data_IF_634209538728
#
_entry.id   IF_634209538728
#
_cell.length_a   1.000
_cell.length_b   1.000
_cell.length_c   1.000
_cell.angle_alpha   90.00
_cell.angle_beta   90.00
_cell.angle_gamma   90.00
#
_symmetry.space_group_name_H-M   'P 1'
#
loop_
_entity.id
_entity.type
_entity.pdbx_description
1 polymer ?
#
# COMPACT_ATOMS: atom_id res chain seq x y z
N UNK A 1 -11.13 25.79 21.24
CA UNK A 1 -10.70 25.66 22.84
C UNK A 1 -9.39 26.15 22.24
N UNK A 2 -8.41 27.18 22.92
CA UNK A 2 -7.62 27.15 23.11
C UNK A 2 -6.75 27.41 24.27
N UNK A 3 -5.10 26.91 24.07
CA UNK A 3 -5.03 26.58 25.48
C UNK A 3 -3.37 27.12 25.70
N UNK A 4 -3.44 27.94 26.58
CA UNK A 4 -2.69 29.16 27.00
C UNK A 4 -1.69 28.93 28.74
N UNK A 5 -0.81 29.15 28.70
CA UNK A 5 0.34 29.13 29.90
C UNK A 5 1.38 30.37 29.70
N UNK A 6 1.35 31.48 30.65
CA UNK A 6 1.84 32.63 31.31
C UNK A 6 1.62 33.29 29.79
N UNK A 7 0.50 33.18 29.25
CA UNK A 7 -0.07 34.04 27.99
C UNK A 7 0.12 33.80 26.78
N UNK A 8 1.00 32.27 26.63
CA UNK A 8 1.49 32.00 25.47
C UNK A 8 0.36 30.57 24.79
N UNK A 9 0.03 30.97 23.62
CA UNK A 9 -0.93 29.79 23.10
C UNK A 9 0.07 28.93 22.81
N UNK A 10 0.02 27.68 23.45
CA UNK A 10 0.04 26.32 23.38
C UNK A 10 0.34 25.56 21.56
N UNK A 11 -0.70 26.25 21.22
CA UNK A 11 -1.47 25.13 19.88
C UNK A 11 -0.37 25.77 18.76
N UNK A 12 -0.33 26.96 18.70
CA UNK A 12 0.41 28.42 18.07
C UNK A 12 1.86 28.27 17.84
N UNK A 13 2.57 27.93 19.05
CA UNK A 13 3.78 27.47 19.64
C UNK A 13 4.20 26.20 19.01
N UNK A 14 3.50 25.18 19.05
CA UNK A 14 3.69 23.68 18.65
C UNK A 14 3.33 23.39 16.90
N UNK A 15 2.67 24.50 16.20
CA UNK A 15 2.77 23.99 15.00
C UNK A 15 3.69 25.11 14.68
N UNK A 16 4.00 25.90 15.29
CA UNK A 16 5.39 26.88 14.61
C UNK A 16 6.45 26.25 15.02
N UNK A 17 6.88 25.72 15.71
CA UNK A 17 7.97 24.33 15.89
C UNK A 17 8.24 23.47 15.10
N UNK A 18 6.90 23.48 14.30
CA UNK A 18 6.85 21.92 13.50
C UNK A 18 6.26 20.50 13.90
N UNK A 19 6.40 20.61 15.21
CA UNK A 19 6.01 19.98 16.25
C UNK A 19 4.49 19.34 15.92
N UNK A 20 3.59 19.97 15.39
CA UNK A 20 1.95 19.75 15.49
C UNK A 20 1.39 20.42 13.66
N UNK A 21 0.48 19.97 13.14
CA UNK A 21 -0.08 20.20 12.14
C UNK A 21 -1.21 21.35 12.27
N UNK A 22 -1.40 21.99 11.44
CA UNK A 22 -2.62 22.92 11.40
C UNK A 22 -4.36 21.91 10.76
N UNK A 23 -4.70 21.78 11.78
CA UNK A 23 -6.07 20.96 11.58
C UNK A 23 -7.27 21.66 10.73
N UNK A 24 -6.57 22.20 9.23
CA UNK A 24 -7.38 23.29 8.25
C UNK A 24 -8.86 22.98 8.11
N UNK A 25 -9.15 20.80 8.07
CA UNK A 25 -10.66 20.68 8.05
C UNK A 25 -11.65 22.06 9.22
N UNK A 26 -11.06 22.01 10.04
CA UNK A 26 -11.90 22.30 11.17
C UNK A 26 -11.46 23.85 11.78
N UNK A 27 -10.40 24.62 11.58
CA UNK A 27 -10.40 25.96 11.66
C UNK A 27 -9.03 26.35 10.78
N UNK A 28 -8.63 27.41 10.22
CA UNK A 28 -7.58 28.05 9.76
C UNK A 28 -6.78 28.81 10.80
N UNK A 29 -6.93 28.88 11.98
CA UNK A 29 -6.10 29.53 12.84
C UNK A 29 -4.52 29.56 13.39
N UNK A 30 -4.35 28.74 12.72
CA UNK A 30 -2.74 28.19 13.09
C UNK A 30 -2.29 27.98 11.14
N UNK A 31 -2.72 28.48 10.35
CA UNK A 31 -2.25 28.25 9.03
C UNK A 31 -1.06 29.26 8.85
N UNK A 32 -0.94 30.25 9.39
CA UNK A 32 0.44 31.20 9.13
C UNK A 32 1.48 30.71 9.80
N UNK A 33 1.36 29.91 11.33
CA UNK A 33 2.49 29.55 12.35
C UNK A 33 2.67 28.00 11.61
N UNK A 34 1.95 27.19 10.97
CA UNK A 34 2.00 25.71 9.77
C UNK A 34 2.96 26.40 9.05
N UNK A 35 2.84 27.40 7.68
CA UNK A 35 3.39 27.65 6.76
C UNK A 35 5.23 28.86 7.11
N UNK A 36 5.26 29.29 8.60
CA UNK A 36 5.94 29.54 8.94
C UNK A 36 6.99 28.46 9.36
N UNK A 37 6.52 27.75 9.78
CA UNK A 37 7.06 26.00 10.12
C UNK A 37 7.79 25.64 8.93
N UNK A 38 7.04 25.82 8.05
CA UNK A 38 6.89 25.05 6.57
C UNK A 38 8.44 25.81 5.92
N UNK A 39 8.62 26.95 5.96
CA UNK A 39 9.56 27.91 5.19
C UNK A 39 10.93 27.88 6.35
N UNK A 40 10.72 27.47 7.30
CA UNK A 40 12.09 27.00 8.09
C UNK A 40 12.53 26.08 7.98
N UNK A 41 11.37 25.21 7.57
CA UNK A 41 11.84 23.59 7.43
C UNK A 41 11.98 22.79 9.03
N UNK A 42 11.09 23.53 10.12
CA UNK A 42 11.33 22.98 11.09
C UNK A 42 10.47 21.95 11.85
N UNK A 43 11.07 21.13 12.89
CA UNK A 43 10.44 20.18 13.13
C UNK A 43 10.28 19.08 12.16
N UNK A 44 8.94 18.45 11.90
CA UNK A 44 8.41 17.05 11.12
C UNK A 44 9.06 18.03 9.32
N UNK A 45 9.00 19.63 9.49
CA UNK A 45 8.98 19.75 8.08
C UNK A 45 10.41 20.18 7.53
N UNK A 46 11.48 19.52 8.54
CA UNK A 46 13.23 19.11 7.86
C UNK A 46 12.91 17.89 7.34
N UNK A 47 12.06 17.56 6.95
CA UNK A 47 11.95 15.96 6.41
C UNK A 47 10.62 15.69 5.46
N UNK A 48 10.62 14.62 5.23
CA UNK A 48 9.49 14.10 4.54
C UNK A 48 8.59 12.92 4.82
N UNK A 49 6.99 13.36 5.30
CA UNK A 49 6.26 12.40 6.46
C UNK A 49 4.87 12.45 5.61
N UNK A 50 4.29 12.03 6.09
CA UNK A 50 2.81 11.58 5.99
C UNK A 50 2.08 12.50 6.90
N UNK A 51 0.83 13.28 7.11
CA UNK A 51 -0.12 13.76 8.02
C UNK A 51 -0.65 12.89 8.72
N UNK A 52 -0.63 13.34 9.88
CA UNK A 52 -1.01 12.15 10.89
C UNK A 52 -2.33 11.35 10.85
N UNK A 53 -3.06 12.13 10.53
CA UNK A 53 -4.63 11.98 9.99
C UNK A 53 -4.32 10.74 8.55
N UNK A 54 -3.53 11.16 7.75
CA UNK A 54 -3.45 9.73 6.97
C UNK A 54 -3.17 8.43 7.16
N UNK A 55 -1.88 8.82 7.93
CA UNK A 55 -0.93 7.70 8.55
C UNK A 55 -1.52 6.51 8.66
N UNK A 56 -2.72 5.97 9.19
CA UNK A 56 -3.42 4.58 9.72
C UNK A 56 -3.51 4.22 8.03
N UNK A 57 -4.41 5.11 7.07
CA UNK A 57 -4.64 4.90 5.92
C UNK A 57 -3.87 4.67 4.74
N UNK A 58 -2.70 5.24 4.86
CA UNK A 58 -1.60 5.22 3.86
C UNK A 58 -1.46 4.56 2.46
N UNK A 59 -1.56 4.96 1.08
CA UNK A 59 -1.57 4.62 0.65
C UNK A 59 -0.61 4.96 -0.77
N UNK A 60 -0.48 4.56 -1.85
CA UNK A 60 0.07 4.76 -2.85
C UNK A 60 -0.29 6.53 -3.31
N UNK A 61 -1.93 6.78 -2.99
CA UNK A 61 -2.12 8.07 -3.40
C UNK A 61 -2.23 8.90 -2.66
N UNK A 62 -1.85 8.76 -1.88
CA UNK A 62 -1.22 9.82 -0.03
C UNK A 62 -0.42 10.34 -0.18
N UNK A 63 -0.81 11.64 0.45
CA UNK A 63 0.36 12.85 -0.29
C UNK A 63 1.41 12.79 0.73
N UNK A 64 2.59 12.99 0.76
CA UNK A 64 3.66 13.40 1.48
C UNK A 64 3.74 14.91 1.49
N UNK A 65 3.93 15.00 2.82
CA UNK A 65 3.92 16.65 3.20
C UNK A 65 5.92 16.82 3.49
N UNK A 66 6.36 17.73 3.77
CA UNK A 66 7.57 18.03 3.80
C UNK A 66 8.05 19.42 3.75
N UNK A 67 9.51 19.82 4.22
CA UNK A 67 10.19 20.81 3.63
C UNK A 67 10.03 21.25 2.01
N UNK A 68 10.18 22.34 2.09
CA UNK A 68 9.96 22.78 0.66
C UNK A 68 10.54 21.89 -0.95
N UNK A 69 11.30 20.87 -0.27
CA UNK A 69 11.63 19.83 -1.41
C UNK A 69 11.63 18.52 -0.78
N UNK A 70 10.37 17.78 -1.04
CA UNK A 70 10.44 16.27 -0.31
C UNK A 70 11.41 15.40 -1.75
N UNK A 71 12.10 14.46 -0.88
CA UNK A 71 13.02 13.29 -1.60
C UNK A 71 11.88 12.44 -2.65
N UNK A 72 12.64 12.07 -4.01
CA UNK A 72 11.85 11.27 -5.19
C UNK A 72 11.21 10.22 -4.46
N UNK A 73 12.13 9.39 -3.46
CA UNK A 73 12.00 8.06 -2.80
C UNK A 73 11.17 7.77 -1.37
N UNK A 74 10.87 9.30 -0.91
CA UNK A 74 10.12 8.74 0.52
C UNK A 74 9.23 8.50 0.13
N UNK A 75 7.98 8.22 -0.68
CA UNK A 75 7.15 7.70 -1.14
C UNK A 75 6.70 6.25 -0.89
N UNK A 76 8.56 5.68 -1.31
CA UNK A 76 8.80 4.55 -1.49
C UNK A 76 9.06 4.16 -0.37
N UNK A 77 9.76 4.81 0.91
CA UNK A 77 9.46 4.66 2.49
C UNK A 77 8.59 4.70 3.20
N UNK A 78 7.59 5.42 3.06
CA UNK A 78 6.87 6.06 4.26
C UNK A 78 5.21 5.41 3.71
N UNK A 79 4.95 4.88 2.45
CA UNK A 79 3.85 4.43 2.11
C UNK A 79 4.41 2.59 2.56
N UNK A 80 3.53 1.99 2.99
CA UNK A 80 3.96 0.44 3.36
C UNK A 80 3.86 -0.27 1.63
N UNK A 81 5.06 -0.36 0.55
CA UNK A 81 4.38 -0.89 -0.13
C UNK A 81 3.72 -1.82 0.07
N UNK A 82 2.54 -2.07 -0.65
CA UNK A 82 1.68 -3.51 -0.59
C UNK A 82 2.53 -4.66 -0.71
N UNK A 83 2.44 -5.50 0.30
CA UNK A 83 3.05 -6.70 0.27
C UNK A 83 2.70 -7.47 -0.89
N UNK A 84 3.80 -7.30 -1.47
CA UNK A 84 3.68 -7.95 -2.86
C UNK A 84 2.92 -9.40 -2.33
N UNK A 85 1.55 -9.29 -2.46
CA UNK A 85 0.92 -10.80 -2.13
C UNK A 85 1.76 -11.54 -1.49
N UNK A 86 2.75 -12.03 -0.34
CA UNK A 86 3.41 -12.75 -0.07
C UNK A 86 3.31 -13.72 -0.99
N UNK A 87 3.94 -13.61 -2.36
CA UNK A 87 4.62 -14.37 -3.36
C UNK A 87 4.47 -15.86 -2.83
N UNK A 88 3.46 -16.74 -2.50
CA UNK A 88 3.68 -17.91 -2.06
C UNK A 88 5.12 -18.58 -2.52
N UNK A 89 5.51 -18.54 -0.95
CA UNK A 89 6.95 -19.26 -0.98
C UNK A 89 6.36 -20.44 -0.34
N UNK A 90 4.85 -20.75 -0.52
CA UNK A 90 4.47 -22.01 0.06
C UNK A 90 3.02 -22.31 -0.89
N UNK A 91 3.47 -22.44 -2.23
CA UNK A 91 1.87 -22.92 -3.03
C UNK A 91 1.52 -22.02 -3.67
N UNK A 92 2.43 -22.06 -5.47
CA UNK A 92 1.65 -21.91 -6.69
C UNK A 92 0.56 -22.50 -6.21
N UNK A 93 -1.40 -21.62 -5.98
CA UNK A 93 -2.69 -22.05 -5.73
C UNK A 93 -3.33 -22.33 -7.11
N UNK A 94 -2.95 -22.02 -8.42
CA UNK A 94 -3.55 -22.41 -9.32
C UNK A 94 -3.14 -23.61 -9.74
N UNK A 95 -3.71 -25.02 -9.95
CA UNK A 95 -3.67 -26.29 -10.14
C UNK A 95 -3.94 -26.28 -11.65
N UNK A 96 -2.75 -26.72 -12.83
CA UNK A 96 -2.78 -27.15 -14.07
C UNK A 96 -2.61 -28.63 -13.97
N UNK A 97 -3.88 -29.18 -14.71
CA UNK A 97 -4.73 -30.60 -15.11
C UNK A 97 -4.45 -30.91 -16.46
N UNK A 98 -4.30 -31.65 -17.14
CA UNK A 98 -4.00 -32.36 -18.64
C UNK A 98 -5.46 -32.99 -18.97
N UNK A 99 -6.47 -32.87 -19.24
CA UNK A 99 -7.64 -33.42 -19.80
C UNK A 99 -7.10 -34.90 -21.30
N UNK A 100 -7.73 -35.96 -20.39
CA UNK A 100 -7.31 -37.52 -21.59
C UNK A 100 -7.62 -37.03 -22.67
N UNK A 101 -7.95 -35.58 -23.30
CA UNK A 101 -8.10 -35.37 -24.80
C UNK A 101 -6.92 -34.57 -24.97
N UNK A 102 -5.74 -34.55 -23.90
CA UNK A 102 -4.52 -33.45 -24.19
C UNK A 102 -5.06 -32.01 -24.63
N UNK A 103 -6.09 -31.73 -23.87
CA UNK A 103 -6.34 -30.35 -23.61
C UNK A 103 -5.75 -30.02 -21.90
N UNK A 104 -4.91 -28.74 -22.28
CA UNK A 104 -4.17 -27.84 -20.45
C UNK A 104 -5.32 -27.20 -20.26
N UNK A 105 -5.77 -27.47 -18.95
CA UNK A 105 -6.49 -26.56 -18.16
C UNK A 105 -6.41 -26.01 -16.58
N UNK A 106 -6.26 -25.11 -16.61
CA UNK A 106 -6.08 -24.60 -15.38
C UNK A 106 -7.19 -24.33 -14.37
N UNK A 107 -7.26 -24.45 -13.05
CA UNK A 107 -8.03 -24.67 -11.88
C UNK A 107 -8.42 -23.22 -10.71
N UNK A 108 -8.88 -22.71 -10.27
CA UNK A 108 -8.24 -21.40 -9.61
C UNK A 108 -9.12 -21.94 -8.08
N UNK A 109 -8.63 -21.45 -7.37
CA UNK A 109 -9.17 -21.67 -5.61
C UNK A 109 -10.52 -21.48 -5.95
N UNK A 110 -11.55 -22.22 -5.52
CA UNK A 110 -13.24 -21.55 -4.99
C UNK A 110 -13.77 -22.34 -6.54
N UNK A 111 -13.04 -22.98 -7.89
CA UNK A 111 -14.04 -23.74 -8.45
C UNK A 111 -14.65 -24.99 -7.88
N UNK A 112 -15.53 -25.47 -8.28
CA UNK A 112 -16.20 -26.92 -7.93
C UNK A 112 -15.23 -28.12 -7.93
N UNK A 113 -14.31 -28.14 -9.20
CA UNK A 113 -13.34 -29.08 -9.18
C UNK A 113 -12.27 -29.06 -8.66
N UNK A 114 -11.61 -27.63 -7.80
CA UNK A 114 -10.64 -27.34 -7.64
C UNK A 114 -9.85 -28.20 -6.69
N UNK A 115 -10.89 -28.77 -5.93
CA UNK A 115 -10.19 -29.74 -4.64
C UNK A 115 -9.81 -31.20 -5.18
N UNK A 116 -11.16 -31.20 -6.24
CA UNK A 116 -10.69 -32.90 -6.39
C UNK A 116 -9.64 -33.03 -7.47
N UNK A 117 -8.97 -31.95 -8.05
CA UNK A 117 -8.37 -32.07 -9.18
C UNK A 117 -7.00 -32.59 -8.03
N UNK A 118 -6.65 -33.40 -8.64
CA UNK A 118 -5.20 -33.91 -7.98
C UNK A 118 -3.69 -33.55 -9.26
N UNK A 119 -2.74 -33.22 -9.57
CA UNK A 119 -1.86 -32.77 -10.08
C UNK A 119 -0.41 -33.92 -10.16
N UNK A 120 -0.46 -34.37 -10.93
CA UNK A 120 0.49 -35.37 -11.41
C UNK A 120 1.53 -35.08 -12.45
N UNK A 121 2.65 -34.80 -11.92
CA UNK A 121 4.12 -34.04 -12.93
C UNK A 121 4.06 -35.20 -13.83
N UNK A 122 4.08 -36.35 -13.21
CA UNK A 122 4.60 -37.44 -14.49
C UNK A 122 3.62 -37.29 -15.71
N UNK A 123 2.48 -36.50 -15.70
CA UNK A 123 1.59 -36.49 -17.16
C UNK A 123 1.88 -34.96 -17.65
N UNK A 124 3.17 -34.37 -16.91
CA UNK A 124 3.10 -32.86 -17.31
C UNK A 124 1.88 -31.72 -16.72
N UNK A 125 1.37 -32.07 -15.29
CA UNK A 125 0.06 -31.46 -14.76
C UNK A 125 1.46 -30.58 -14.16
N UNK A 126 0.63 -29.17 -13.82
CA UNK A 126 1.68 -28.84 -13.12
C UNK A 126 1.10 -27.14 -12.27
N UNK A 127 1.72 -26.55 -11.29
CA UNK A 127 1.00 -25.82 -10.52
C UNK A 127 1.27 -24.21 -11.06
N UNK A 128 0.74 -23.41 -10.90
CA UNK A 128 0.93 -21.66 -11.35
C UNK A 128 0.56 -20.66 -10.61
N UNK A 129 1.38 -20.00 -10.46
CA UNK A 129 0.91 -18.80 -9.19
C UNK A 129 0.09 -17.73 -9.90
N UNK A 130 0.31 -17.27 -10.99
CA UNK A 130 -0.80 -16.40 -11.52
C UNK A 130 -1.41 -17.04 -12.74
N UNK A 131 -2.55 -16.29 -13.29
CA UNK A 131 -3.34 -17.03 -14.90
C UNK A 131 -2.84 -16.54 -15.90
N UNK A 132 -2.08 -15.80 -15.72
CA UNK A 132 -1.10 -15.13 -16.69
C UNK A 132 -0.20 -15.88 -17.09
N UNK A 133 0.83 -16.52 -16.23
CA UNK A 133 1.18 -17.50 -16.21
C UNK A 133 1.00 -18.98 -16.97
N UNK A 134 0.04 -19.12 -16.46
CA UNK A 134 -1.01 -20.71 -17.06
C UNK A 134 -1.32 -20.30 -18.61
N UNK A 135 -1.87 -18.96 -18.84
CA UNK A 135 -2.30 -18.65 -20.32
C UNK A 135 -1.36 -18.70 -21.26
N UNK A 136 -0.32 -17.66 -20.43
CA UNK A 136 1.04 -17.83 -21.47
C UNK A 136 1.79 -19.23 -22.00
N UNK A 137 1.57 -20.28 -20.97
CA UNK A 137 1.55 -21.12 -20.97
C UNK A 137 1.18 -22.45 -21.99
N UNK A 138 -0.08 -21.63 -22.22
CA UNK A 138 -1.16 -22.25 -23.24
C UNK A 138 -2.08 -23.17 -22.81
N UNK A 139 -2.21 -22.87 -21.17
CA UNK A 139 -3.35 -23.52 -20.06
C UNK A 139 -4.84 -22.81 -20.52
N UNK A 140 -5.85 -23.11 -20.71
CA UNK A 140 -6.90 -22.50 -20.53
C UNK A 140 -7.95 -22.66 -19.46
N UNK A 141 -8.98 -21.69 -19.09
CA UNK A 141 -9.57 -21.61 -17.72
C UNK A 141 -10.46 -22.77 -18.12
N UNK A 142 -10.40 -23.38 -16.76
CA UNK A 142 -11.64 -24.61 -16.66
C UNK A 142 -13.21 -23.86 -16.71
N UNK A 143 -13.72 -24.46 -17.52
CA UNK A 143 -15.47 -24.44 -17.30
C UNK A 143 -15.76 -25.09 -16.39
N UNK A 144 -16.66 -24.02 -15.66
CA UNK A 144 -17.08 -24.97 -14.45
C UNK A 144 -18.22 -25.76 -14.35
#
# INVERSE_FOLDING_TARGET
MTCFVDGSDINAAMVSGGWALAFRRYSDVYADQEQESQRRQAGLWSGAFIALWDWRKRNQQTEILGALTVPLDAQNRLVPRPFASASSRTGCRIKGNISGNGVHIYHLPGQRDYDKTRITERKGERWFCTEDAAQAAGWRRARN
#
